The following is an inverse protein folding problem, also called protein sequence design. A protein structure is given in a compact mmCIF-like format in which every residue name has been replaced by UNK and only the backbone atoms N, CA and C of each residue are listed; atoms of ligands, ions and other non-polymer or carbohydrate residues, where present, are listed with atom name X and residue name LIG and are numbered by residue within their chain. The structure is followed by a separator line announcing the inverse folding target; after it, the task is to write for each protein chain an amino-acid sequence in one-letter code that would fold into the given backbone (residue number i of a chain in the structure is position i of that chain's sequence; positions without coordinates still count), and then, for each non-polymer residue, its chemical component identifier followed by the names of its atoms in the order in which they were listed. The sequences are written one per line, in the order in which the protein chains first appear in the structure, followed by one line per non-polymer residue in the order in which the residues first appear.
data_IF_589241758674
#
_entry.id   IF_589241758674
#
_cell.length_a   1.000
_cell.length_b   1.000
_cell.length_c   1.000
_cell.angle_alpha   90.00
_cell.angle_beta   90.00
_cell.angle_gamma   90.00
#
_symmetry.space_group_name_H-M   'P 1'
#
loop_
_entity.id
_entity.type
_entity.pdbx_description
1 polymer ?
#
# COMPACT_ATOMS: atom_id res chain seq x y z
N UNK A 1 -14.33 -8.85 20.02
CA UNK A 1 -13.92 -8.99 18.47
C UNK A 1 -13.50 -7.46 17.63
N UNK A 2 -12.24 -7.74 17.34
CA UNK A 2 -11.63 -5.61 16.83
C UNK A 2 -12.44 -6.15 15.63
N UNK A 3 -12.84 -4.88 15.26
CA UNK A 3 -13.34 -4.55 13.65
C UNK A 3 -11.93 -4.86 12.55
N UNK A 4 -12.64 -4.40 10.93
CA UNK A 4 -11.58 -4.88 10.08
C UNK A 4 -11.65 -3.46 9.11
N UNK A 5 -10.45 -3.05 8.92
CA UNK A 5 -9.81 -1.94 8.09
C UNK A 5 -9.42 -2.71 6.91
N UNK A 6 -10.10 -2.19 5.65
CA UNK A 6 -10.15 -2.10 4.42
C UNK A 6 -9.26 -1.00 3.75
N UNK A 7 -8.03 -1.03 3.46
CA UNK A 7 -7.38 -0.14 3.11
C UNK A 7 -7.52 -0.09 1.29
N UNK A 8 -7.18 0.69 0.30
CA UNK A 8 -6.55 0.67 -1.13
C UNK A 8 -5.81 2.09 -1.20
N UNK A 9 -4.68 1.48 -1.73
CA UNK A 9 -3.83 2.50 -2.60
C UNK A 9 -4.58 2.87 -4.40
N UNK A 10 -3.88 4.03 -4.77
CA UNK A 10 -4.15 4.25 -5.78
C UNK A 10 -3.35 3.39 -6.61
N UNK A 11 -2.38 3.31 -6.46
CA UNK A 11 -1.34 2.70 -7.35
C UNK A 11 -1.50 1.30 -7.36
N UNK A 12 -2.42 0.76 -6.66
CA UNK A 12 -3.21 -0.56 -6.93
C UNK A 12 -3.09 -0.94 -8.22
N UNK A 13 -3.74 0.04 -9.05
CA UNK A 13 -4.26 0.47 -10.19
C UNK A 13 -3.21 0.50 -11.80
N UNK A 14 -2.25 1.09 -11.07
CA UNK A 14 -1.06 1.36 -11.95
C UNK A 14 -0.02 0.67 -12.42
N UNK A 15 -0.01 0.24 -13.68
CA UNK A 15 0.77 -0.67 -14.27
C UNK A 15 2.22 -0.33 -14.65
N UNK A 16 2.56 0.98 -14.63
CA UNK A 16 3.76 1.56 -14.65
C UNK A 16 4.88 1.25 -14.03
N UNK A 17 4.18 1.25 -12.62
CA UNK A 17 5.16 0.93 -11.21
C UNK A 17 6.08 -0.10 -11.78
N UNK A 18 6.35 -0.95 -12.26
CA UNK A 18 7.49 -2.23 -12.67
C UNK A 18 8.74 -1.43 -13.26
N UNK A 19 8.39 -0.45 -13.90
CA UNK A 19 9.65 0.10 -14.50
C UNK A 19 10.29 1.51 -13.52
N UNK A 20 9.54 2.21 -12.59
CA UNK A 20 10.32 3.38 -11.84
C UNK A 20 10.40 2.97 -10.97
N UNK A 21 11.06 1.81 -10.14
CA UNK A 21 11.92 0.46 -8.63
C UNK A 21 12.40 2.14 -8.32
N UNK A 22 11.79 2.41 -7.41
CA UNK A 22 12.65 2.96 -6.01
C UNK A 22 11.76 3.44 -5.10
N UNK A 23 12.18 3.06 -3.89
CA UNK A 23 12.05 3.56 -2.50
C UNK A 23 12.62 4.69 -2.25
N UNK A 24 11.91 5.83 -2.32
CA UNK A 24 12.56 6.91 -1.29
C UNK A 24 12.16 7.44 -0.29
N UNK A 25 12.58 7.85 0.60
CA UNK A 25 12.39 8.63 1.71
C UNK A 25 11.27 9.94 1.37
N UNK A 26 9.71 9.55 1.76
CA UNK A 26 8.71 10.25 1.34
C UNK A 26 8.98 11.69 2.26
N UNK A 27 10.00 12.81 1.05
CA UNK A 27 9.54 14.31 1.40
C UNK A 27 9.38 14.71 0.01
N UNK A 28 8.80 15.81 0.40
CA UNK A 28 8.70 17.00 -1.35
C UNK A 28 9.84 16.85 -1.87
N UNK A 29 11.21 16.78 -1.08
CA UNK A 29 12.46 17.02 -1.99
C UNK A 29 12.29 15.65 -2.72
N UNK A 30 12.13 14.60 -2.54
CA UNK A 30 12.57 13.22 -3.23
C UNK A 30 11.51 13.06 -4.07
N UNK A 31 10.29 13.24 -3.65
CA UNK A 31 8.72 13.34 -4.82
C UNK A 31 9.39 13.99 -6.02
N UNK A 32 9.58 15.78 -5.75
CA UNK A 32 9.66 16.25 -6.86
C UNK A 32 10.84 16.28 -7.20
N UNK A 33 12.04 15.84 -7.49
CA UNK A 33 13.41 15.00 -8.00
C UNK A 33 12.71 13.49 -8.58
N UNK A 34 12.03 13.01 -7.58
CA UNK A 34 11.56 12.07 -8.55
C UNK A 34 10.69 12.01 -10.36
N UNK A 35 9.98 12.52 -9.87
CA UNK A 35 8.69 13.29 -10.94
C UNK A 35 9.55 14.11 -12.18
N UNK A 36 10.65 15.03 -11.62
CA UNK A 36 11.32 15.71 -12.72
C UNK A 36 12.30 14.75 -13.49
N UNK A 37 12.72 13.75 -12.75
CA UNK A 37 14.04 12.48 -13.54
C UNK A 37 13.08 11.88 -14.19
N UNK A 38 11.77 11.71 -13.72
CA UNK A 38 10.92 11.00 -14.85
C UNK A 38 10.58 11.70 -15.89
N UNK A 39 9.87 12.85 -15.56
CA UNK A 39 9.80 13.64 -16.85
C UNK A 39 10.92 13.85 -17.23
N UNK A 40 12.01 14.14 -17.38
CA UNK A 40 13.29 14.74 -18.17
C UNK A 40 13.67 13.44 -18.93
N UNK A 41 13.94 12.18 -18.31
CA UNK A 41 14.19 10.98 -18.95
C UNK A 41 13.18 10.26 -19.97
N UNK A 42 11.83 10.56 -19.77
CA UNK A 42 10.43 9.91 -20.72
C UNK A 42 10.64 11.16 -22.28
N UNK A 43 11.09 12.49 -21.61
CA UNK A 43 11.05 13.31 -22.65
C UNK A 43 11.99 13.39 -23.66
N UNK A 44 13.24 13.07 -22.93
CA UNK A 44 13.96 12.77 -23.92
C UNK A 44 14.28 11.21 -24.72
N UNK A 45 13.11 10.19 -24.29
CA UNK A 45 12.99 8.90 -25.27
C UNK A 45 11.22 9.20 -25.99
N UNK A 46 11.22 10.49 -25.88
CA UNK A 46 9.87 10.96 -26.82
C UNK A 46 8.50 10.57 -26.55
N UNK A 47 8.58 10.36 -25.27
CA UNK A 47 7.58 10.19 -24.52
C UNK A 47 6.88 10.86 -23.31
N UNK A 48 6.04 10.89 -23.59
CA UNK A 48 4.95 11.51 -22.91
C UNK A 48 4.27 11.21 -22.01
N UNK A 49 4.78 11.40 -20.73
CA UNK A 49 4.30 10.54 -19.42
C UNK A 49 2.55 10.50 -19.32
N UNK A 50 2.68 12.47 -19.48
CA UNK A 50 1.08 12.65 -19.02
C UNK A 50 -0.13 11.85 -19.89
N UNK A 51 0.40 11.23 -20.63
CA UNK A 51 -0.04 10.09 -21.61
C UNK A 51 -0.32 8.53 -21.55
N UNK A 52 0.55 8.46 -20.69
CA UNK A 52 1.62 7.01 -20.60
C UNK A 52 0.91 6.50 -19.22
N UNK A 53 0.53 7.73 -18.23
CA UNK A 53 0.19 7.77 -17.20
C UNK A 53 -1.37 6.60 -17.07
N UNK A 54 -1.71 6.22 -16.86
CA UNK A 54 -3.17 5.05 -17.29
C UNK A 54 -3.11 4.47 -16.27
N UNK A 55 -4.57 4.18 -16.05
CA UNK A 55 -4.94 2.57 -14.92
C UNK A 55 -4.98 1.56 -15.96
N UNK A 56 -4.95 0.21 -15.46
CA UNK A 56 -4.69 -1.04 -15.84
C UNK A 56 -6.11 -1.38 -16.46
N UNK A 57 -7.22 -0.82 -15.79
CA UNK A 57 -8.19 -1.76 -15.86
C UNK A 57 -9.31 -2.28 -14.95
N UNK A 58 -8.29 -2.70 -13.77
CA UNK A 58 -8.98 -3.21 -12.89
C UNK A 58 -10.00 -2.36 -12.12
N UNK A 59 -9.89 -0.98 -12.19
CA UNK A 59 -10.83 -0.03 -11.35
C UNK A 59 -12.63 -1.00 -12.01
N UNK A 60 -12.47 -1.33 -12.88
CA UNK A 60 -13.95 -1.74 -13.54
C UNK A 60 -14.88 -1.97 -12.73
N UNK A 61 -14.11 -3.48 -12.76
CA UNK A 61 -15.10 -4.49 -11.83
C UNK A 61 -14.12 -4.46 -10.63
N UNK A 62 -13.70 -3.80 -9.91
CA UNK A 62 -12.85 -3.43 -8.43
C UNK A 62 -14.09 -3.69 -7.20
N UNK A 63 -15.24 -2.56 -7.48
CA UNK A 63 -16.33 -2.61 -6.58
C UNK A 63 -17.27 -3.55 -6.21
N UNK A 64 -17.43 -4.36 -7.65
CA UNK A 64 -18.21 -5.36 -8.11
C UNK A 64 -17.53 -6.73 -7.21
N UNK A 65 -16.62 -6.55 -7.18
CA UNK A 65 -15.93 -7.81 -6.02
C UNK A 65 -15.55 -7.18 -4.88
N UNK A 66 -15.57 -6.30 -4.71
CA UNK A 66 -15.32 -5.69 -3.01
C UNK A 66 -16.72 -6.35 -2.72
N UNK A 67 -17.95 -5.50 -3.14
CA UNK A 67 -19.31 -6.02 -2.63
C UNK A 67 -19.20 -7.42 -2.54
N UNK A 68 -19.03 -8.63 -3.80
CA UNK A 68 -18.99 -9.57 -3.39
C UNK A 68 -18.36 -10.62 -2.43
N UNK A 69 -17.36 -10.04 -2.20
CA UNK A 69 -16.53 -10.45 -1.43
C UNK A 69 -16.46 -10.04 0.15
N UNK A 70 -16.82 -8.69 0.09
CA UNK A 70 -17.21 -8.13 1.62
C UNK A 70 -18.69 -7.55 1.68
N UNK A 71 -19.17 -8.04 3.18
CA UNK A 71 -20.36 -7.24 3.32
C UNK A 71 -20.22 -6.18 2.97
N UNK A 72 -20.26 -5.43 2.57
CA UNK A 72 -20.02 -3.78 2.19
C UNK A 72 -21.53 -3.25 3.26
N UNK A 73 -22.61 -3.64 3.36
CA UNK A 73 -23.73 -3.45 4.27
C UNK A 73 -23.09 -2.96 5.60
N UNK A 74 -22.16 -3.67 5.89
CA UNK A 74 -21.55 -3.61 7.81
C UNK A 74 -20.54 -2.34 7.50
N UNK A 75 -20.36 -1.53 6.54
CA UNK A 75 -19.31 -0.18 6.65
C UNK A 75 -19.90 0.74 7.63
N UNK A 76 -18.87 0.81 8.44
CA UNK A 76 -19.27 2.21 10.00
C UNK A 76 -18.93 3.55 8.73
N UNK A 77 -17.50 3.35 8.65
CA UNK A 77 -17.04 4.71 8.19
C UNK A 77 -16.36 4.53 6.37
N UNK A 78 -16.32 5.44 5.56
CA UNK A 78 -15.10 5.68 4.56
C UNK A 78 -14.75 6.83 4.84
N UNK A 79 -13.35 6.89 4.46
CA UNK A 79 -12.45 7.78 4.21
C UNK A 79 -11.47 7.62 3.32
N UNK A 80 -11.41 9.06 2.74
CA UNK A 80 -10.73 9.17 1.46
C UNK A 80 -9.27 10.10 2.13
N UNK A 81 -8.14 9.54 2.12
CA UNK A 81 -6.68 10.22 2.63
C UNK A 81 -5.80 10.71 1.76
N UNK A 82 -4.59 11.28 1.75
CA UNK A 82 -3.80 11.79 0.68
C UNK A 82 -2.39 10.52 1.22
N UNK A 83 -3.02 9.91 2.42
CA UNK A 83 -1.22 9.08 3.03
C UNK A 83 -2.07 7.73 3.76
N UNK A 84 -1.29 6.63 3.25
CA UNK A 84 -1.39 5.53 4.06
C UNK A 84 -0.93 5.41 5.79
N UNK A 85 -0.45 6.60 5.53
CA UNK A 85 -0.01 6.61 7.35
C UNK A 85 -1.27 6.67 7.98
N UNK A 86 -2.10 7.32 7.48
CA UNK A 86 -3.44 7.81 8.25
C UNK A 86 -4.51 6.67 8.50
N UNK A 87 -4.07 5.54 8.00
CA UNK A 87 -4.62 3.88 7.88
C UNK A 87 -4.15 3.35 9.59
N UNK A 88 -2.82 3.88 9.48
CA UNK A 88 -2.52 3.59 11.16
C UNK A 88 -3.06 4.34 12.32
N UNK A 89 -3.73 5.46 12.42
CA UNK A 89 -4.05 5.90 13.17
C UNK A 89 -5.23 5.63 13.25
N UNK A 90 -5.96 5.47 12.16
CA UNK A 90 -7.79 5.07 11.95
C UNK A 90 -7.54 3.57 12.79
N UNK A 91 -6.87 2.32 12.41
CA UNK A 91 -6.81 0.88 12.67
C UNK A 91 -6.31 1.48 14.49
N UNK A 92 -5.66 1.84 15.30
CA UNK A 92 -5.75 2.68 16.66
C UNK A 92 -6.75 3.14 17.13
N UNK A 93 -7.47 4.44 16.31
CA UNK A 93 -8.39 4.52 16.90
C UNK A 93 -9.60 4.04 17.12
N UNK A 94 -9.89 3.32 15.87
CA UNK A 94 -11.01 2.17 15.94
C UNK A 94 -10.55 1.06 16.11
N UNK A 95 -10.08 0.13 17.01
CA UNK A 95 -9.75 -0.99 17.25
C UNK A 95 -10.20 -2.06 16.37
N UNK A 96 -9.54 -1.87 14.79
CA UNK A 96 -9.58 -2.66 14.37
C UNK A 96 -7.96 -3.09 13.88
N UNK A 97 -8.38 -4.56 13.96
CA UNK A 97 -7.35 -5.78 14.80
C UNK A 97 -6.92 -6.58 13.13
N UNK A 98 -8.05 -6.70 12.15
CA UNK A 98 -7.81 -7.45 11.11
C UNK A 98 -7.72 -6.53 9.76
N UNK A 99 -6.70 -6.17 9.08
CA UNK A 99 -6.33 -5.31 7.93
C UNK A 99 -6.40 -6.39 6.66
N UNK A 100 -7.22 -5.51 5.23
CA UNK A 100 -6.92 -5.89 3.98
C UNK A 100 -6.53 -4.37 3.13
N UNK A 101 -5.31 -4.40 2.52
CA UNK A 101 -4.54 -3.80 2.16
C UNK A 101 -4.43 -3.89 0.63
N UNK A 102 -5.09 -3.30 -0.40
CA UNK A 102 -4.89 -3.39 -1.50
C UNK A 102 -4.10 -2.19 -2.22
N UNK A 103 -2.97 -2.97 -2.72
CA UNK A 103 -1.62 -1.73 -2.89
C UNK A 103 -0.93 -2.34 -3.27
N UNK A 104 -0.17 -1.59 -4.35
CA UNK A 104 1.00 -2.28 -5.41
C UNK A 104 2.32 -2.53 -3.75
N UNK A 105 2.33 -2.23 -2.73
CA UNK A 105 3.48 -1.81 -1.92
C UNK A 105 3.01 -2.71 -0.75
N UNK A 106 3.84 -3.00 0.26
CA UNK A 106 3.54 -3.95 1.42
C UNK A 106 3.08 -3.36 2.47
N UNK A 107 3.80 -2.19 2.32
CA UNK A 107 4.39 -1.12 3.41
C UNK A 107 4.82 -1.79 4.89
N UNK A 108 5.37 -3.00 4.76
CA UNK A 108 5.95 -3.93 5.90
C UNK A 108 7.17 -3.41 6.39
N UNK A 109 8.05 -2.29 5.91
CA UNK A 109 8.75 -1.33 6.15
C UNK A 109 10.28 -2.26 5.54
N UNK A 110 10.96 -0.79 4.69
CA UNK A 110 12.23 -1.65 3.96
C UNK A 110 13.43 -2.23 4.21
N UNK A 111 13.42 -2.17 5.54
CA UNK A 111 14.58 -1.93 6.57
C UNK A 111 14.53 -3.75 7.33
N UNK A 112 13.43 -4.23 7.34
CA UNK A 112 13.08 -5.17 8.12
C UNK A 112 12.97 -5.36 9.26
N UNK A 113 12.63 -5.88 10.73
CA UNK A 113 12.25 -5.57 11.89
C UNK A 113 12.59 -4.51 11.86
N UNK A 114 13.99 -3.74 12.19
CA UNK A 114 14.25 -2.44 12.83
C UNK A 114 13.78 -1.53 12.23
N UNK A 115 13.23 -0.97 10.76
CA UNK A 115 12.10 -0.29 10.23
C UNK A 115 11.48 -0.09 10.90
N UNK A 116 10.89 -1.05 11.79
CA UNK A 116 9.43 -0.58 12.96
C UNK A 116 9.79 0.43 13.98
N UNK A 117 11.26 0.59 14.21
CA UNK A 117 11.23 1.36 15.28
C UNK A 117 11.24 2.46 14.71
N UNK A 118 10.93 2.99 13.74
CA UNK A 118 11.46 4.71 13.16
C UNK A 118 9.71 5.36 13.52
N UNK A 119 9.08 6.26 13.26
CA UNK A 119 7.92 6.88 12.91
C UNK A 119 7.23 6.70 11.95
N UNK A 120 6.15 6.49 12.27
CA UNK A 120 4.98 5.80 10.94
C UNK A 120 4.82 6.53 9.91
N UNK A 121 5.06 6.17 8.70
CA UNK A 121 5.27 6.59 7.59
C UNK A 121 4.69 5.92 6.49
N UNK A 122 3.96 6.03 5.74
CA UNK A 122 3.61 4.88 4.23
C UNK A 122 4.45 3.31 4.24
N UNK A 123 5.44 3.81 4.44
CA UNK A 123 6.41 2.79 4.04
C UNK A 123 6.72 1.59 5.10
N UNK A 124 6.10 2.13 6.28
CA UNK A 124 5.96 1.38 7.60
C UNK A 124 4.51 0.99 8.42
N UNK A 125 3.94 1.77 8.07
CA UNK A 125 2.36 1.98 8.76
C UNK A 125 1.90 0.52 9.02
N UNK A 126 1.45 -0.55 7.91
CA UNK A 126 1.42 -2.12 8.44
C UNK A 126 2.02 -2.49 9.20
N UNK A 127 3.43 -2.50 9.10
CA UNK A 127 4.14 -3.54 9.72
C UNK A 127 4.16 -2.69 11.31
N UNK A 128 4.56 -1.72 11.40
CA UNK A 128 3.99 -0.30 12.61
C UNK A 128 2.68 -1.72 13.58
N UNK A 129 1.68 -1.25 13.05
CA UNK A 129 0.42 -1.76 13.67
C UNK A 129 1.04 -3.33 14.21
N UNK A 130 1.59 -4.26 13.81
CA UNK A 130 1.78 -5.11 14.16
C UNK A 130 2.85 -5.41 15.51
N UNK A 131 3.87 -4.33 15.39
CA UNK A 131 4.92 -4.02 15.87
C UNK A 131 4.73 -3.60 17.26
N UNK A 132 3.33 -2.81 17.53
CA UNK A 132 2.84 -1.56 18.46
C UNK A 132 1.87 -2.58 19.33
N UNK A 133 1.81 -3.64 18.70
CA UNK A 133 0.31 -4.85 18.93
C UNK A 133 -1.05 -4.37 18.77
N UNK A 134 -0.95 -3.78 17.74
CA UNK A 134 -2.69 -3.26 17.53
C UNK A 134 -3.24 -4.32 16.43
N UNK A 135 -2.87 -4.74 15.84
CA UNK A 135 -3.25 -5.64 14.82
C UNK A 135 -2.88 -7.29 15.17
N UNK A 136 -3.92 -8.16 14.37
CA UNK A 136 -3.33 -9.39 14.87
C UNK A 136 -3.28 -10.22 13.25
N UNK A 137 -3.63 -9.79 11.86
CA UNK A 137 -3.74 -9.96 11.12
C UNK A 137 -3.88 -8.94 10.02
N UNK A 138 -3.17 -9.28 8.99
CA UNK A 138 -2.93 -8.52 7.91
C UNK A 138 -2.71 -8.98 6.40
N UNK A 139 -3.60 -8.99 5.67
CA UNK A 139 -4.09 -9.92 4.40
C UNK A 139 -3.73 -8.30 3.00
N UNK A 140 -3.08 -8.70 2.70
CA UNK A 140 -1.75 -7.83 1.36
C UNK A 140 -2.52 -7.88 0.40
N UNK A 141 -3.51 -7.70 -0.26
CA UNK A 141 -3.52 -7.97 -1.78
C UNK A 141 -2.48 -7.15 -2.80
N UNK A 142 -1.92 -7.78 -2.73
CA UNK A 142 -1.19 -7.47 -4.36
C UNK A 142 -1.74 -6.77 -5.55
N UNK A 143 -1.29 -5.39 -5.84
CA UNK A 143 -1.79 -5.26 -7.48
C UNK A 143 -0.82 -6.39 -8.25
N UNK A 144 -1.63 -6.69 -10.04
CA UNK A 144 -1.09 -7.05 -10.38
C UNK A 144 0.20 -6.27 -11.40
N UNK A 145 0.78 -5.46 -10.78
CA UNK A 145 1.49 -4.28 -11.26
C UNK A 145 2.78 -4.35 -10.13
N UNK A 146 2.30 -4.83 -9.06
CA UNK A 146 3.45 -5.01 -7.74
C UNK A 146 4.88 -5.52 -8.17
N UNK A 147 5.66 -4.85 -7.83
CA UNK A 147 7.34 -5.45 -8.43
C UNK A 147 7.84 -5.82 -7.06
N UNK A 148 6.73 -6.21 -5.89
CA UNK A 148 7.33 -6.85 -4.85
C UNK A 148 7.06 -8.41 -4.68
N UNK A 149 7.42 -8.95 -3.64
CA UNK A 149 7.29 -10.14 -3.65
C UNK A 149 7.05 -10.74 -2.29
N UNK A 150 6.31 -11.43 -1.39
CA UNK A 150 5.68 -11.55 0.05
C UNK A 150 7.71 -12.25 0.40
N UNK A 151 8.33 -12.85 -0.31
CA UNK A 151 9.88 -13.73 0.00
C UNK A 151 10.68 -12.24 0.18
N UNK A 152 10.70 -11.00 -0.37
CA UNK A 152 11.18 -9.81 0.40
C UNK A 152 11.27 -9.28 1.71
N UNK A 153 10.23 -9.59 2.10
CA UNK A 153 9.41 -9.28 3.35
C UNK A 153 9.71 -10.79 4.47
N UNK A 154 10.26 -11.96 4.10
CA UNK A 154 10.47 -12.86 5.18
C UNK A 154 11.22 -13.00 6.34
N UNK A 155 11.55 -11.62 6.58
CA UNK A 155 11.96 -11.18 8.40
C UNK A 155 10.82 -11.00 9.05
N UNK A 156 9.73 -10.30 8.32
CA UNK A 156 8.62 -9.68 9.26
C UNK A 156 7.37 -10.89 9.04
N UNK A 157 7.42 -11.57 7.79
CA UNK A 157 6.28 -12.66 7.66
C UNK A 157 6.49 -13.60 8.30
N UNK A 158 7.84 -14.15 8.79
CA UNK A 158 8.03 -15.57 9.80
C UNK A 158 7.92 -14.54 11.15
N UNK A 159 7.72 -13.36 11.72
CA UNK A 159 6.92 -13.22 12.95
C UNK A 159 5.66 -12.31 12.93
N UNK A 160 4.90 -12.25 11.84
CA UNK A 160 3.62 -11.54 12.18
C UNK A 160 2.76 -12.34 11.24
N UNK A 161 1.51 -12.48 11.66
CA UNK A 161 0.50 -13.51 10.69
C UNK A 161 -0.04 -12.46 9.82
N UNK A 162 0.89 -11.83 8.38
CA UNK A 162 0.88 -12.08 7.35
C UNK A 162 0.36 -12.24 6.14
N UNK A 163 -0.77 -12.36 5.72
CA UNK A 163 -1.28 -13.31 4.26
C UNK A 163 -1.12 -12.57 2.98
N UNK A 164 -0.75 -13.18 2.04
CA UNK A 164 -0.98 -12.36 0.29
C UNK A 164 -2.06 -13.28 0.05
N UNK A 165 -3.33 -12.92 0.19
CA UNK A 165 -4.26 -13.52 -1.04
C UNK A 165 -4.67 -13.10 -2.18
N UNK A 166 -4.63 -14.07 -3.43
CA UNK A 166 -4.79 -13.59 -5.13
C UNK A 166 -6.67 -14.03 -4.95
#
# INVERSE_FOLDING_TARGET
MGGVLLTVDWDYFMPYMKEWKGSYAENKSNILKHWYRIYIESYIKGIDITKSMDIGGEEKDFWDNIVEKFQLENVHKIVVSESHEMAYEIAKEGDLREIYSFDAHSDLGYGGIESLNFEVNCANWLGKLFRDGLINEANIIYSPYSAERAEDFKEINERFNIKYPT
#
